data_IF_844889172036
#
_entry.id   IF_844889172036
#
_cell.length_a   1.000
_cell.length_b   1.000
_cell.length_c   1.000
_cell.angle_alpha   90.00
_cell.angle_beta   90.00
_cell.angle_gamma   90.00
#
_symmetry.space_group_name_H-M   'P 1'
#
loop_
_entity.id
_entity.type
_entity.pdbx_description
1 polymer ?
#
# COMPACT_ATOMS: atom_id res chain seq x y z
N UNK A 1 21.11 -21.54 -8.47
CA UNK A 1 21.38 -19.45 -7.79
C UNK A 1 21.10 -19.66 -6.69
N UNK A 2 21.67 -19.97 -5.57
CA UNK A 2 21.31 -19.80 -4.26
C UNK A 2 20.99 -18.51 -3.90
N UNK A 3 21.42 -16.82 -4.59
CA UNK A 3 21.02 -15.77 -4.76
C UNK A 3 20.22 -15.40 -5.27
N UNK A 4 19.23 -15.58 -5.22
CA UNK A 4 17.49 -15.09 -6.25
C UNK A 4 16.95 -13.93 -5.10
N UNK A 5 16.30 -13.51 -5.84
CA UNK A 5 15.32 -12.27 -4.92
C UNK A 5 13.98 -12.69 -5.15
N UNK A 6 13.73 -13.15 -3.96
CA UNK A 6 11.88 -13.52 -4.36
C UNK A 6 11.09 -12.60 -4.77
N UNK A 7 10.06 -12.60 -5.20
CA UNK A 7 9.35 -11.47 -5.61
C UNK A 7 8.35 -11.27 -4.71
N UNK A 8 8.27 -9.79 -4.36
CA UNK A 8 6.69 -9.97 -3.16
C UNK A 8 5.88 -8.86 -3.80
N UNK A 9 4.69 -10.05 -4.10
CA UNK A 9 3.93 -9.73 -5.13
C UNK A 9 2.52 -9.93 -3.98
N UNK A 10 1.53 -9.73 -4.48
CA UNK A 10 -0.28 -9.64 -3.92
C UNK A 10 -0.61 -11.25 -4.87
N UNK A 11 -1.43 -11.76 -3.60
CA UNK A 11 -2.42 -12.97 -4.78
C UNK A 11 -3.31 -11.82 -5.48
N UNK A 12 -2.94 -12.87 -6.71
CA UNK A 12 -4.25 -12.16 -7.72
C UNK A 12 -5.69 -11.95 -8.15
N UNK A 13 -6.18 -12.81 -7.00
CA UNK A 13 -8.11 -13.21 -6.68
C UNK A 13 -8.26 -11.77 -5.98
N UNK A 14 -7.53 -11.49 -4.62
CA UNK A 14 -8.22 -10.87 -3.55
C UNK A 14 -7.26 -9.37 -3.69
N UNK A 15 -6.75 -8.99 -4.76
CA UNK A 15 -5.83 -7.61 -5.70
C UNK A 15 -6.70 -7.05 -6.19
N UNK A 16 -7.15 -8.21 -7.43
CA UNK A 16 -8.49 -7.68 -8.28
C UNK A 16 -9.70 -7.88 -7.31
N UNK A 17 -10.44 -8.39 -5.85
CA UNK A 17 -11.34 -7.97 -5.77
C UNK A 17 -11.40 -6.52 -4.55
N UNK A 18 -10.13 -6.04 -4.30
CA UNK A 18 -10.01 -4.96 -3.78
C UNK A 18 -9.86 -3.68 -4.82
N UNK A 19 -9.90 -4.22 -5.98
CA UNK A 19 -9.89 -2.94 -7.33
C UNK A 19 -11.02 -2.87 -7.72
N UNK A 20 -12.18 -3.94 -7.92
CA UNK A 20 -13.59 -3.71 -8.06
C UNK A 20 -14.20 -3.34 -6.74
N UNK A 21 -14.06 -4.02 -5.70
CA UNK A 21 -14.63 -3.26 -4.68
C UNK A 21 -14.09 -1.85 -4.78
N UNK A 22 -13.29 -1.25 -4.69
CA UNK A 22 -12.98 0.18 -4.76
C UNK A 22 -13.84 0.96 -5.82
N UNK A 23 -14.19 0.16 -7.10
CA UNK A 23 -14.40 0.84 -8.35
C UNK A 23 -16.05 0.94 -8.22
N UNK A 24 -16.96 -0.41 -7.48
CA UNK A 24 -18.40 -0.29 -7.10
C UNK A 24 -18.31 0.86 -6.35
N UNK A 25 -17.81 0.81 -5.09
CA UNK A 25 -18.21 1.93 -4.20
C UNK A 25 -17.18 3.46 -4.46
N UNK A 26 -16.97 3.65 -6.08
CA UNK A 26 -16.54 4.89 -6.79
C UNK A 26 -15.43 5.61 -5.52
N UNK A 27 -14.92 4.55 -5.04
CA UNK A 27 -13.17 5.36 -4.48
C UNK A 27 -12.34 5.37 -5.13
N UNK A 28 -11.78 6.44 -5.41
CA UNK A 28 -10.33 7.04 -6.04
C UNK A 28 -9.45 6.02 -5.71
N UNK A 29 -8.84 5.22 -6.61
CA UNK A 29 -7.50 4.26 -6.22
C UNK A 29 -6.75 4.27 -7.16
N UNK A 30 -5.65 4.05 -6.79
CA UNK A 30 -4.42 3.62 -8.07
C UNK A 30 -3.74 2.44 -7.74
N UNK A 31 -3.60 1.51 -8.89
CA UNK A 31 -3.23 -0.01 -8.88
C UNK A 31 -1.87 0.01 -8.92
N UNK A 32 -0.83 -0.02 -8.57
CA UNK A 32 0.92 -0.07 -9.38
C UNK A 32 1.69 -0.74 -8.05
N UNK A 33 2.82 -0.31 -8.59
CA UNK A 33 4.30 -0.84 -7.60
C UNK A 33 3.96 0.12 -6.72
N UNK A 34 4.05 -0.44 -5.44
CA UNK A 34 5.17 0.14 -4.22
C UNK A 34 6.19 -0.17 -3.89
N UNK A 35 7.00 0.53 -3.11
CA UNK A 35 7.94 0.09 -2.44
C UNK A 35 8.13 -0.39 -0.69
N UNK A 36 8.22 -1.14 -0.15
CA UNK A 36 8.57 -1.73 1.04
C UNK A 36 9.96 -1.52 1.50
N UNK A 37 10.35 -0.35 2.65
CA UNK A 37 11.58 -0.12 3.12
C UNK A 37 11.90 -0.55 4.34
N UNK A 38 12.59 -0.19 5.30
CA UNK A 38 12.97 -0.21 6.59
C UNK A 38 13.77 0.78 7.36
N UNK A 39 13.97 1.76 6.65
CA UNK A 39 14.57 2.91 7.18
C UNK A 39 13.81 4.21 6.75
N UNK A 40 13.11 4.82 8.00
CA UNK A 40 12.13 5.59 8.36
C UNK A 40 13.08 6.87 8.39
N UNK A 41 14.00 6.79 8.78
CA UNK A 41 14.70 8.42 8.74
C UNK A 41 15.91 8.61 8.19
N UNK A 42 16.34 9.11 7.31
CA UNK A 42 17.06 9.35 6.15
C UNK A 42 17.23 10.60 5.54
N UNK A 43 18.24 11.08 5.50
CA UNK A 43 19.37 12.43 5.03
C UNK A 43 18.73 12.65 3.37
N UNK A 44 18.41 11.65 3.19
CA UNK A 44 18.34 11.33 1.50
C UNK A 44 16.53 11.26 0.55
N UNK A 45 15.72 10.93 1.84
CA UNK A 45 14.47 10.86 1.12
C UNK A 45 14.05 11.55 0.12
N UNK A 46 14.64 12.80 -0.45
CA UNK A 46 13.89 13.62 -1.57
C UNK A 46 14.78 12.71 -2.83
N UNK A 47 15.69 12.30 -2.78
CA UNK A 47 16.75 11.60 -3.71
C UNK A 47 16.11 10.60 -4.14
N UNK A 48 15.60 9.78 -2.89
CA UNK A 48 15.13 8.00 -2.82
C UNK A 48 13.31 8.05 -3.67
N UNK A 49 12.88 9.27 -3.42
CA UNK A 49 11.91 9.42 -3.55
C UNK A 49 11.35 9.52 -5.02
N UNK A 50 12.56 10.63 -5.58
CA UNK A 50 12.53 11.14 -7.29
C UNK A 50 13.35 10.31 -7.58
N UNK A 51 14.13 8.87 -7.52
CA UNK A 51 14.54 7.84 -8.04
C UNK A 51 13.64 6.97 -8.53
N UNK A 52 12.35 6.55 -7.20
CA UNK A 52 11.42 5.82 -7.44
C UNK A 52 10.16 6.17 -8.05
N UNK A 53 9.76 7.24 -7.95
CA UNK A 53 8.70 7.65 -8.64
C UNK A 53 9.36 8.12 -9.78
N UNK A 54 10.76 8.82 -10.41
CA UNK A 54 10.75 8.35 -11.98
C UNK A 54 10.86 6.96 -12.68
N UNK A 55 10.76 5.88 -11.66
CA UNK A 55 10.64 4.50 -12.16
C UNK A 55 9.49 3.94 -11.89
N UNK A 56 8.46 4.73 -11.84
CA UNK A 56 7.03 4.31 -11.96
C UNK A 56 6.46 3.27 -10.60
N UNK A 57 7.29 4.10 -9.38
CA UNK A 57 6.85 3.29 -7.90
C UNK A 57 5.96 4.55 -7.40
N UNK A 58 4.02 3.92 -7.32
CA UNK A 58 3.18 4.71 -6.87
C UNK A 58 3.56 5.60 -5.47
N UNK A 59 4.09 4.40 -4.80
CA UNK A 59 4.11 4.89 -3.04
C UNK A 59 4.56 3.89 -2.62
N UNK A 60 5.13 4.30 -1.55
CA UNK A 60 5.92 3.50 -0.03
C UNK A 60 5.13 3.16 0.95
N UNK A 61 5.94 2.13 1.65
CA UNK A 61 5.20 1.72 3.29
C UNK A 61 6.34 0.84 4.04
N UNK A 62 6.33 0.32 4.82
CA UNK A 62 7.49 -0.46 5.50
C UNK A 62 7.15 -2.30 5.47
N UNK A 63 6.03 -2.33 5.21
CA UNK A 63 5.13 -3.72 6.03
C UNK A 63 4.76 -4.53 4.45
N UNK A 64 4.44 -3.90 3.21
CA UNK A 64 3.56 -4.94 2.13
C UNK A 64 4.70 -6.51 1.75
N UNK A 65 5.93 -5.92 1.61
CA UNK A 65 6.94 -6.56 1.12
C UNK A 65 6.77 -7.94 1.71
N UNK A 66 6.88 -7.60 3.35
CA UNK A 66 7.09 -8.81 4.17
C UNK A 66 5.95 -9.53 4.21
N UNK A 67 4.66 -9.06 4.20
CA UNK A 67 3.62 -9.66 3.91
C UNK A 67 3.16 -10.55 2.85
N UNK A 68 3.79 -9.89 1.58
CA UNK A 68 3.39 -10.81 0.66
C UNK A 68 4.36 -11.73 0.56
N UNK A 69 5.93 -11.51 0.85
CA UNK A 69 6.51 -13.14 0.64
C UNK A 69 5.83 -13.99 1.92
N UNK A 70 6.11 -13.54 2.79
CA UNK A 70 5.30 -14.61 4.05
C UNK A 70 4.17 -15.51 3.45
N UNK A 71 3.14 -14.83 3.81
CA UNK A 71 1.88 -14.87 3.04
C UNK A 71 2.21 -16.01 1.90
N UNK A 72 2.63 -15.69 1.00
CA UNK A 72 3.07 -16.49 0.12
C UNK A 72 3.62 -17.92 0.58
N UNK A 73 4.68 -17.81 1.52
CA UNK A 73 5.35 -18.82 1.94
C UNK A 73 4.52 -19.75 2.67
N UNK A 74 3.51 -19.11 3.38
CA UNK A 74 2.64 -19.75 4.13
C UNK A 74 1.48 -20.23 3.44
N UNK A 75 1.03 -20.06 2.02
CA UNK A 75 -0.31 -20.39 1.39
C UNK A 75 -1.41 -19.58 1.95
N UNK A 76 -0.98 -18.52 2.37
CA UNK A 76 -2.28 -17.40 2.99
C UNK A 76 -2.37 -16.37 1.68
N UNK A 77 -3.10 -15.91 0.92
CA UNK A 77 -3.99 -15.06 0.38
C UNK A 77 -3.13 -13.50 0.80
N UNK A 78 -2.77 -12.74 0.29
CA UNK A 78 -2.40 -11.36 0.63
C UNK A 78 -2.46 -10.25 -0.67
N UNK A 79 -3.01 -9.18 -0.21
CA UNK A 79 -3.36 -7.76 -0.98
C UNK A 79 -2.65 -6.57 -0.12
N UNK A 80 -2.44 -5.55 -0.88
CA UNK A 80 -2.40 -4.52 0.39
C UNK A 80 -3.33 -3.28 -0.37
N UNK A 81 -3.69 -2.67 0.60
CA UNK A 81 -4.69 -1.17 0.20
C UNK A 81 -3.83 -0.29 1.31
N UNK A 82 -3.53 1.00 0.78
CA UNK A 82 -2.61 1.71 1.32
C UNK A 82 -3.69 3.29 1.40
N UNK A 83 -3.64 3.70 2.19
CA UNK A 83 -4.21 5.20 2.37
C UNK A 83 -3.01 6.11 1.98
N UNK A 84 -3.19 6.91 1.24
CA UNK A 84 -1.71 8.12 1.42
C UNK A 84 -1.64 9.37 2.58
N UNK A 85 -0.93 9.41 3.63
CA UNK A 85 -0.98 10.05 4.35
C UNK A 85 0.31 10.99 3.77
N UNK A 86 0.54 11.07 3.02
CA UNK A 86 2.65 11.97 2.90
C UNK A 86 2.67 12.41 1.54
N UNK A 87 1.75 13.02 0.42
CA UNK A 87 1.95 13.23 -0.68
C UNK A 87 3.56 13.43 -1.18
N UNK A 88 4.01 12.46 -2.52
CA UNK A 88 5.21 13.33 -2.94
C UNK A 88 5.74 14.65 -3.05
N UNK A 89 6.65 15.76 -2.61
CA UNK A 89 7.17 17.56 -2.55
C UNK A 89 6.53 17.72 -1.46
N UNK A 90 5.61 16.89 -0.51
CA UNK A 90 5.00 17.37 0.64
C UNK A 90 6.09 17.08 2.01
N UNK A 91 5.75 18.31 2.85
CA UNK A 91 6.62 18.09 4.07
C UNK A 91 5.90 16.91 5.17
N UNK A 92 6.69 16.13 5.28
CA UNK A 92 6.53 14.78 6.15
C UNK A 92 5.83 15.03 7.61
N UNK A 93 6.81 15.66 8.30
CA UNK A 93 6.55 15.83 9.45
C UNK A 93 5.12 16.72 10.11
N UNK A 94 4.42 17.92 8.58
CA UNK A 94 3.33 18.24 8.97
C UNK A 94 2.37 17.61 8.59
N UNK A 95 2.35 16.71 7.41
CA UNK A 95 1.48 15.52 7.17
C UNK A 95 1.18 14.61 7.85
N UNK A 96 2.73 13.95 8.82
CA UNK A 96 2.57 13.01 9.97
C UNK A 96 1.33 13.83 11.25
N UNK A 97 1.74 14.97 11.65
CA UNK A 97 0.97 15.82 12.48
C UNK A 97 -0.16 16.31 12.13
N UNK A 98 -0.98 16.19 10.93
CA UNK A 98 -1.96 16.48 10.44
C UNK A 98 -3.07 14.73 10.44
N UNK A 99 -1.65 13.19 10.00
CA UNK A 99 -2.67 12.86 10.44
C UNK A 99 -2.92 11.73 11.91
N UNK A 100 -2.02 12.16 12.55
CA UNK A 100 -2.59 12.19 14.06
C UNK A 100 -3.32 13.20 14.76
N UNK A 101 -3.80 14.38 14.21
CA UNK A 101 -4.76 15.28 14.46
C UNK A 101 -6.22 15.26 13.66
N UNK A 102 -6.30 14.34 13.23
CA UNK A 102 -7.05 13.55 12.37
C UNK A 102 -8.14 14.77 11.68
N UNK A 103 -7.28 15.06 10.50
CA UNK A 103 -7.86 15.47 9.56
C UNK A 103 -8.60 14.94 8.64
N UNK A 104 -9.36 15.68 8.10
CA UNK A 104 -10.66 14.70 7.59
C UNK A 104 -10.25 13.87 6.34
N UNK A 105 -9.52 14.53 4.91
CA UNK A 105 -9.22 13.30 4.07
C UNK A 105 -8.50 12.46 4.66
N UNK A 106 -7.24 12.61 5.51
CA UNK A 106 -7.00 11.01 5.74
C UNK A 106 -7.71 10.42 6.68
N UNK A 107 -8.78 10.42 7.47
CA UNK A 107 -9.39 9.68 8.34
C UNK A 107 -10.42 9.21 7.03
N UNK A 108 -10.65 10.39 6.29
CA UNK A 108 -11.77 9.30 5.20
C UNK A 108 -11.39 8.28 4.89
N UNK A 109 -9.42 8.78 3.87
CA UNK A 109 -8.91 7.52 3.57
C UNK A 109 -8.93 6.47 4.08
N UNK A 110 -8.57 6.19 5.20
CA UNK A 110 -8.06 4.89 6.53
C UNK A 110 -9.61 4.38 6.25
N UNK A 111 -11.05 5.09 6.43
CA UNK A 111 -12.14 4.30 6.27
C UNK A 111 -12.28 3.49 5.25
N UNK A 112 -11.56 4.56 3.71
CA UNK A 112 -12.08 3.75 2.61
C UNK A 112 -11.06 2.62 2.55
N UNK A 113 -9.74 2.67 2.94
CA UNK A 113 -8.85 1.57 2.81
C UNK A 113 -9.37 0.19 3.72
N UNK A 114 -10.06 0.32 4.70
CA UNK A 114 -10.65 -0.97 5.81
C UNK A 114 -12.03 -1.09 4.96
N UNK A 115 -12.82 -0.51 4.34
CA UNK A 115 -14.00 -0.99 3.49
C UNK A 115 -13.70 -1.68 2.58
N UNK A 116 -12.60 -1.54 1.55
CA UNK A 116 -11.93 -1.90 0.31
C UNK A 116 -11.51 -3.27 0.69
N UNK A 117 -11.00 -3.69 1.85
CA UNK A 117 -10.53 -4.44 2.59
C UNK A 117 -11.10 -5.74 2.79
N UNK A 118 -12.18 -5.27 3.34
CA UNK A 118 -13.34 -5.79 4.39
C UNK A 118 -14.06 -6.76 3.20
N UNK A 119 -14.63 -5.76 2.12
CA UNK A 119 -15.32 -6.51 0.87
C UNK A 119 -14.34 -6.97 -0.37
N UNK A 120 -13.05 -6.53 -0.23
CA UNK A 120 -12.54 -8.10 -0.92
C UNK A 120 -11.98 -9.70 -0.24
N UNK A 121 -12.19 -9.52 1.34
CA UNK A 121 -11.61 -10.52 2.11
C UNK A 121 -13.57 -11.21 1.78
N UNK A 122 -14.31 -10.32 2.08
CA UNK A 122 -15.96 -10.90 1.80
C UNK A 122 -16.19 -11.50 0.58
N UNK A 123 -15.16 -11.08 -0.39
CA UNK A 123 -15.46 -11.57 -1.73
C UNK A 123 -14.45 -12.96 -2.29
N UNK A 124 -13.54 -12.75 -1.26
CA UNK A 124 -13.10 -13.91 -1.27
C UNK A 124 -12.90 -15.05 -0.97
N UNK A 125 -13.88 -14.90 0.44
CA UNK A 125 -14.29 -16.00 1.61
C UNK A 125 -14.63 -17.16 1.66
N UNK A 126 -15.00 -17.80 -0.02
CA UNK A 126 -15.98 -18.74 -0.44
C UNK A 126 -17.08 -19.00 0.18
N UNK A 127 -18.43 -18.64 -0.21
CA UNK A 127 -19.53 -18.93 0.34
C UNK A 127 -19.84 -20.16 -0.94
#
# INVERSE_FOLDING_TARGET
>A
YIESIYPAIPDFELMNACVEAAEEEQIPAHVGMARSHDSFYTDREDEIDALWAGRGVLGCDMETAALFVIGKLRGVKTASVLNTVVEYEDNLEDNINNYTDGVNATVQGEKNEIHVALEALYRCSGK
#
